data_IF_293583413385
#
_entry.id   IF_293583413385
#
_cell.length_a   1.000
_cell.length_b   1.000
_cell.length_c   1.000
_cell.angle_alpha   90.00
_cell.angle_beta   90.00
_cell.angle_gamma   90.00
#
_symmetry.space_group_name_H-M   'P 1'
#
loop_
_entity.id
_entity.type
_entity.pdbx_description
1 polymer ?
#
# COMPACT_ATOMS: atom_id res chain seq x y z
N UNK A 1 -47.13 -11.03 1.56
CA UNK A 1 -46.38 -10.34 0.30
C UNK A 1 -46.02 -9.11 1.06
N UNK A 2 -47.09 -8.00 0.82
CA UNK A 2 -47.13 -6.41 0.59
C UNK A 2 -46.45 -6.21 1.92
N UNK A 3 -46.42 -6.83 3.25
CA UNK A 3 -45.51 -6.54 4.58
C UNK A 3 -44.25 -6.85 4.36
N UNK A 4 -43.80 -7.84 3.84
CA UNK A 4 -42.65 -8.19 3.72
C UNK A 4 -41.60 -7.10 2.75
N UNK A 5 -42.26 -6.92 1.69
CA UNK A 5 -42.07 -5.80 0.67
C UNK A 5 -41.79 -4.88 1.38
N UNK A 6 -42.83 -4.20 2.40
CA UNK A 6 -42.73 -2.87 3.01
C UNK A 6 -41.76 -2.81 3.92
N UNK A 7 -40.96 -3.66 4.95
CA UNK A 7 -39.96 -4.58 5.84
C UNK A 7 -39.01 -4.12 4.84
N UNK A 8 -38.85 -5.23 3.51
CA UNK A 8 -37.76 -4.75 3.05
C UNK A 8 -37.29 -3.68 2.11
N UNK A 9 -38.04 -2.78 1.93
CA UNK A 9 -37.88 -1.57 1.62
C UNK A 9 -37.41 -1.04 2.32
N UNK A 10 -37.98 -0.57 3.79
CA UNK A 10 -37.85 0.21 4.88
C UNK A 10 -36.47 -0.21 5.20
N UNK A 11 -36.13 -1.33 5.48
CA UNK A 11 -34.51 -1.75 5.75
C UNK A 11 -33.73 -1.39 5.16
N UNK A 12 -33.54 -1.45 3.69
CA UNK A 12 -33.17 -0.90 2.31
C UNK A 12 -32.89 0.34 2.35
N UNK A 13 -34.10 1.23 2.52
CA UNK A 13 -33.95 2.61 2.75
C UNK A 13 -33.24 3.13 4.19
N UNK A 14 -33.05 2.45 5.07
CA UNK A 14 -32.27 3.14 6.25
C UNK A 14 -31.16 2.63 6.43
N UNK A 15 -30.50 1.76 5.31
CA UNK A 15 -28.99 1.12 5.08
C UNK A 15 -28.70 2.39 4.13
N UNK A 16 -29.57 2.69 3.37
CA UNK A 16 -28.86 3.73 2.52
C UNK A 16 -28.46 5.15 2.83
N UNK A 17 -29.62 5.24 3.87
CA UNK A 17 -28.94 6.69 5.13
C UNK A 17 -28.37 6.12 5.50
N UNK A 18 -28.09 5.85 6.37
CA UNK A 18 -26.60 5.29 7.30
C UNK A 18 -25.82 5.26 5.98
N UNK A 19 -25.40 5.07 4.76
CA UNK A 19 -24.15 4.95 4.46
C UNK A 19 -24.10 6.53 3.88
N UNK A 20 -24.74 6.67 3.46
CA UNK A 20 -24.89 8.21 2.86
C UNK A 20 -23.77 9.11 3.96
N UNK A 21 -24.82 8.94 5.20
CA UNK A 21 -24.50 9.43 6.43
C UNK A 21 -22.81 9.13 6.84
N UNK A 22 -22.51 7.82 6.41
CA UNK A 22 -20.88 7.25 6.65
C UNK A 22 -20.37 7.84 5.22
N UNK A 23 -20.62 8.47 4.58
CA UNK A 23 -19.84 9.22 3.20
C UNK A 23 -19.55 10.22 2.88
N UNK A 24 -19.28 11.06 4.27
CA UNK A 24 -19.66 12.68 4.20
C UNK A 24 -18.00 13.28 3.29
N UNK A 25 -16.97 12.12 2.76
CA UNK A 25 -15.67 12.43 1.98
C UNK A 25 -15.16 13.46 2.17
N UNK A 26 -15.02 14.21 3.65
CA UNK A 26 -14.13 14.54 4.30
C UNK A 26 -12.90 14.13 5.45
N UNK A 27 -11.70 14.29 5.10
CA UNK A 27 -10.91 13.62 6.34
C UNK A 27 -11.35 14.34 7.83
N UNK A 28 -11.55 13.69 8.63
CA UNK A 28 -11.12 14.51 9.81
C UNK A 28 -10.30 15.23 10.40
N UNK A 29 -10.57 16.35 10.93
CA UNK A 29 -9.49 16.99 11.37
C UNK A 29 -8.59 16.80 12.74
N UNK A 30 -7.35 16.82 12.77
CA UNK A 30 -7.04 16.25 13.85
C UNK A 30 -7.05 17.86 15.43
N UNK A 31 -7.53 17.62 16.27
CA UNK A 31 -8.18 18.13 17.56
C UNK A 31 -6.72 18.45 18.44
N UNK A 32 -6.67 19.59 19.34
CA UNK A 32 -5.75 19.82 20.58
C UNK A 32 -7.12 19.04 21.64
N UNK A 33 -6.15 19.67 22.58
CA UNK A 33 -6.44 18.95 23.78
C UNK A 33 -7.90 19.45 24.59
N UNK A 34 -8.02 20.10 24.43
CA UNK A 34 -9.45 21.22 24.13
C UNK A 34 -10.74 20.73 22.82
N UNK A 35 -10.10 19.82 22.24
CA UNK A 35 -11.41 19.43 21.32
C UNK A 35 -11.51 20.39 19.82
N UNK A 36 -10.68 21.39 19.89
CA UNK A 36 -10.55 22.48 18.66
C UNK A 36 -9.43 21.83 17.68
N UNK A 37 -9.50 22.53 16.51
CA UNK A 37 -8.57 22.26 15.62
C UNK A 37 -7.32 22.61 15.99
N UNK A 38 -6.48 21.22 16.22
CA UNK A 38 -4.67 21.90 16.05
C UNK A 38 -4.46 22.53 15.16
N UNK A 39 -4.24 23.54 15.92
CA UNK A 39 -2.92 24.92 15.10
C UNK A 39 -1.47 24.56 14.29
N UNK A 40 -1.81 24.41 13.02
CA UNK A 40 -0.72 24.15 12.33
C UNK A 40 -0.83 22.01 11.66
N UNK A 41 -1.86 22.16 12.04
CA UNK A 41 -2.13 20.75 11.62
C UNK A 41 -2.67 20.68 10.15
N UNK A 42 -2.71 19.74 9.34
CA UNK A 42 -3.35 19.25 7.99
C UNK A 42 -3.53 17.89 8.18
N UNK A 43 -4.92 18.00 7.22
CA UNK A 43 -6.66 17.20 7.40
C UNK A 43 -6.77 17.57 5.66
N UNK A 44 -6.31 17.21 4.86
CA UNK A 44 -7.64 17.30 3.56
C UNK A 44 -7.18 16.27 2.64
N UNK A 45 -8.09 16.26 1.77
CA UNK A 45 -8.13 15.53 0.71
C UNK A 45 -8.18 16.74 -0.95
N UNK A 46 -7.39 16.11 -1.45
CA UNK A 46 -6.87 16.80 -2.81
C UNK A 46 -6.62 16.37 -4.12
N UNK A 47 -7.08 16.78 -5.21
CA UNK A 47 -6.96 16.35 -6.25
C UNK A 47 -6.31 17.60 -7.22
N UNK A 48 -5.26 16.81 -7.78
CA UNK A 48 -4.14 17.27 -8.75
C UNK A 48 -4.09 16.86 -9.86
N UNK A 49 -3.96 18.04 -10.88
CA UNK A 49 -3.71 17.50 -12.07
C UNK A 49 -2.10 16.81 -12.53
N UNK A 50 -1.75 15.57 -12.63
CA UNK A 50 -0.38 15.29 -12.65
C UNK A 50 -0.13 14.57 -14.29
N UNK A 51 0.03 14.74 -15.17
CA UNK A 51 0.53 14.21 -16.35
C UNK A 51 -0.71 14.15 -17.08
N UNK A 52 -1.74 15.36 -17.00
CA UNK A 52 -3.22 15.40 -17.78
C UNK A 52 -4.11 14.34 -16.95
N UNK A 53 -4.17 13.68 -16.28
CA UNK A 53 -5.19 13.54 -14.93
C UNK A 53 -5.17 13.87 -13.63
N UNK A 54 -6.27 13.80 -13.73
CA UNK A 54 -7.15 14.35 -12.22
C UNK A 54 -6.55 13.14 -11.20
N UNK A 55 -5.46 13.46 -10.16
CA UNK A 55 -5.29 12.04 -9.07
C UNK A 55 -5.57 13.01 -8.02
N UNK A 56 -5.82 11.94 -7.05
CA UNK A 56 -6.69 12.32 -5.45
C UNK A 56 -5.41 11.82 -4.51
N UNK A 57 -5.62 12.09 -3.51
CA UNK A 57 -4.94 12.00 -2.42
C UNK A 57 -5.19 12.64 -0.67
N UNK A 58 -5.02 11.98 0.22
CA UNK A 58 -5.28 12.71 1.63
C UNK A 58 -3.88 12.96 2.10
N UNK A 59 -3.72 14.23 2.31
CA UNK A 59 -2.45 14.72 3.26
C UNK A 59 -2.83 15.06 4.47
N UNK A 60 -2.29 14.41 5.40
CA UNK A 60 -2.23 14.31 7.11
C UNK A 60 -1.16 14.38 7.39
N UNK A 61 -1.19 15.60 8.44
CA UNK A 61 0.28 15.81 9.56
C UNK A 61 -0.31 16.43 10.82
N UNK A 62 0.18 16.56 11.87
CA UNK A 62 0.10 17.40 13.06
C UNK A 62 0.64 18.46 13.10
N UNK A 63 1.77 18.41 12.57
CA UNK A 63 2.47 19.93 11.91
C UNK A 63 2.77 20.15 10.74
N UNK A 64 2.21 21.28 10.33
CA UNK A 64 2.48 21.24 8.65
C UNK A 64 4.23 21.59 8.26
N UNK A 65 5.34 21.60 9.46
CA UNK A 65 6.55 21.99 9.12
C UNK A 65 7.49 20.88 8.76
N UNK A 66 6.63 19.82 9.32
CA UNK A 66 7.46 18.20 9.53
C UNK A 66 7.81 18.00 7.74
N UNK A 67 8.77 17.06 7.74
CA UNK A 67 9.24 16.90 6.26
C UNK A 67 8.16 16.02 5.64
N UNK A 68 7.82 15.88 4.31
CA UNK A 68 7.05 15.39 3.71
C UNK A 68 7.62 14.33 3.32
N UNK A 69 6.37 13.19 3.70
CA UNK A 69 6.66 11.73 3.14
C UNK A 69 5.81 11.39 2.06
N UNK A 70 5.94 10.67 0.96
CA UNK A 70 5.02 10.56 -0.16
C UNK A 70 4.78 8.34 -0.09
N UNK A 71 4.28 8.61 0.36
CA UNK A 71 3.02 7.09 0.04
C UNK A 71 2.78 6.75 -0.86
N UNK A 72 3.29 5.43 -1.70
CA UNK A 72 3.10 4.78 -2.62
C UNK A 72 2.15 3.41 -2.06
N UNK A 73 0.80 3.12 -2.77
CA UNK A 73 0.19 2.34 -2.00
C UNK A 73 0.65 0.89 -3.06
N UNK A 74 0.10 -0.25 -2.45
CA UNK A 74 0.29 -1.79 -3.19
C UNK A 74 -1.04 -1.89 -4.03
N UNK A 75 -1.27 -3.37 -4.16
CA UNK A 75 -2.19 -3.27 -5.28
C UNK A 75 -4.05 -2.67 -4.78
N UNK A 76 -3.89 -1.72 -3.78
CA UNK A 76 -5.11 -0.77 -4.02
C UNK A 76 -4.59 0.27 -3.01
N UNK A 77 -5.11 1.32 -2.89
CA UNK A 77 -4.65 2.14 -1.88
C UNK A 77 -5.55 1.17 -0.42
N UNK A 78 -4.81 1.77 0.78
CA UNK A 78 -4.81 1.28 2.19
C UNK A 78 -4.98 2.40 2.84
N UNK A 79 -5.70 3.89 2.78
CA UNK A 79 -5.31 4.94 4.04
C UNK A 79 -6.24 4.71 4.53
N UNK A 80 -7.41 3.67 4.07
CA UNK A 80 -8.88 3.61 5.22
C UNK A 80 -8.08 2.58 6.09
N UNK A 81 -7.66 2.06 5.99
CA UNK A 81 -6.93 1.01 7.04
C UNK A 81 -6.48 1.83 8.56
N UNK A 82 -5.75 3.01 8.21
CA UNK A 82 -4.99 4.26 9.30
C UNK A 82 -6.54 4.47 10.19
N UNK A 83 -7.94 3.89 10.34
CA UNK A 83 -8.83 4.09 10.87
C UNK A 83 -8.96 3.00 11.94
N UNK A 84 -8.20 1.74 11.36
CA UNK A 84 -8.42 -0.05 12.15
C UNK A 84 -7.36 0.61 12.81
N UNK A 85 -5.81 0.65 11.59
CA UNK A 85 -4.47 0.44 12.27
C UNK A 85 -3.90 2.17 12.36
N UNK A 86 -3.88 2.77 13.70
CA UNK A 86 -3.22 3.98 13.70
C UNK A 86 -1.77 3.51 13.26
N UNK A 87 -1.37 5.04 12.14
CA UNK A 87 0.29 4.00 12.28
C UNK A 87 0.77 5.32 12.97
N UNK A 88 0.54 6.30 13.03
CA UNK A 88 1.14 7.61 13.75
C UNK A 88 2.16 8.51 12.93
N UNK A 89 2.25 8.14 11.55
CA UNK A 89 3.26 8.65 10.95
C UNK A 89 3.28 10.22 10.84
N UNK A 90 1.58 10.47 10.98
CA UNK A 90 1.46 11.72 10.77
C UNK A 90 1.68 12.63 12.13
N UNK A 91 2.58 12.27 13.56
CA UNK A 91 3.83 12.78 13.93
C UNK A 91 5.11 12.95 14.04
N UNK A 92 5.50 12.27 12.47
CA UNK A 92 6.79 12.55 12.51
C UNK A 92 6.71 13.09 10.89
N UNK A 93 5.65 12.89 10.08
CA UNK A 93 5.50 13.67 8.78
C UNK A 93 4.80 14.44 8.17
N UNK A 94 4.35 14.52 7.19
CA UNK A 94 3.98 15.56 6.16
C UNK A 94 3.56 14.23 5.63
N UNK A 95 2.55 13.53 5.62
CA UNK A 95 2.15 12.32 5.13
C UNK A 95 1.06 12.57 3.99
N UNK A 96 1.39 11.85 2.82
CA UNK A 96 0.90 12.35 1.31
C UNK A 96 0.55 10.55 1.15
N UNK A 97 -0.82 10.55 1.07
CA UNK A 97 -1.69 9.58 1.02
C UNK A 97 -2.29 9.03 -0.36
N UNK A 98 -1.17 9.30 -1.44
CA UNK A 98 -1.45 9.53 -2.91
C UNK A 98 -2.17 7.62 -2.94
N UNK A 99 -3.21 7.94 -3.97
CA UNK A 99 -3.69 7.21 -4.56
C UNK A 99 -3.70 7.08 -5.85
N UNK A 100 -2.77 6.35 -6.44
CA UNK A 100 -2.39 5.94 -7.72
C UNK A 100 -3.40 5.71 -8.72
N UNK A 101 -2.85 6.57 -10.32
CA UNK A 101 -3.76 6.00 -11.58
C UNK A 101 -4.45 4.75 -11.37
N UNK A 102 -5.32 5.04 -11.68
CA UNK A 102 -6.42 3.65 -11.78
C UNK A 102 -7.22 3.33 -10.69
N UNK A 103 -6.81 3.58 -9.90
CA UNK A 103 -7.05 3.19 -8.73
C UNK A 103 -8.24 4.62 -7.29
N UNK A 104 -8.90 4.40 -6.64
CA UNK A 104 -9.60 4.72 -5.55
C UNK A 104 -10.14 5.70 -6.05
N UNK A 105 -8.96 7.26 -5.58
CA UNK A 105 -9.66 8.77 -5.94
C UNK A 105 -9.28 8.90 -7.16
N UNK A 106 -8.24 7.99 -7.72
CA UNK A 106 -7.36 8.99 -8.90
C UNK A 106 -8.44 7.53 -10.18
N UNK A 107 -9.49 6.60 -9.89
CA UNK A 107 -9.84 6.07 -10.80
C UNK A 107 -10.84 6.87 -11.71
N UNK A 108 -10.07 6.33 -12.83
CA UNK A 108 -11.15 6.69 -14.46
C UNK A 108 -11.11 5.69 -15.08
N UNK A 109 -13.16 5.59 -15.12
CA UNK A 109 -13.15 4.51 -16.43
C UNK A 109 -12.28 4.50 -17.53
N UNK A 110 -12.13 5.66 -17.98
CA UNK A 110 -11.85 5.77 -19.30
C UNK A 110 -10.41 6.11 -19.36
N UNK A 111 -9.63 5.79 -18.45
CA UNK A 111 -8.15 6.05 -18.37
C UNK A 111 -7.78 4.81 -19.51
N UNK A 112 -6.62 5.58 -20.18
CA UNK A 112 -6.22 4.27 -21.27
C UNK A 112 -5.21 3.20 -20.53
N UNK A 113 -5.10 2.23 -20.96
CA UNK A 113 -3.97 1.15 -20.65
C UNK A 113 -2.54 1.88 -20.16
N UNK A 114 -2.11 2.71 -21.15
CA UNK A 114 -0.98 3.23 -21.03
C UNK A 114 -0.46 4.27 -19.57
N UNK A 115 -1.66 4.62 -18.98
CA UNK A 115 -1.33 5.46 -17.92
C UNK A 115 -1.09 4.62 -16.77
N UNK A 116 -1.13 3.27 -16.78
CA UNK A 116 -0.53 2.43 -15.91
C UNK A 116 0.71 1.60 -16.04
N UNK A 117 1.46 2.04 -17.25
CA UNK A 117 2.53 1.44 -17.55
C UNK A 117 3.72 1.75 -16.47
N UNK A 118 4.63 0.72 -16.21
CA UNK A 118 5.96 1.22 -15.11
C UNK A 118 6.34 3.09 -15.27
N UNK A 119 6.69 2.63 -16.75
CA UNK A 119 6.97 4.43 -17.06
C UNK A 119 6.02 5.23 -16.50
N UNK A 120 4.89 5.46 -16.74
CA UNK A 120 4.23 6.15 -16.38
C UNK A 120 3.96 6.74 -14.77
N UNK A 121 3.99 5.25 -14.57
CA UNK A 121 3.98 5.88 -12.88
C UNK A 121 5.20 6.28 -12.44
N UNK A 122 6.44 5.83 -13.00
CA UNK A 122 7.68 6.96 -12.70
C UNK A 122 7.64 8.47 -12.88
N UNK A 123 6.95 8.41 -13.95
CA UNK A 123 6.87 10.29 -14.51
C UNK A 123 5.92 10.92 -13.50
N UNK A 124 4.65 10.27 -13.04
CA UNK A 124 3.57 10.45 -11.89
C UNK A 124 4.15 10.82 -10.77
N UNK A 125 4.74 9.73 -10.47
CA UNK A 125 5.63 9.64 -8.96
C UNK A 125 6.43 11.23 -9.27
N UNK A 126 7.29 11.04 -9.88
CA UNK A 126 8.16 12.22 -10.13
C UNK A 126 7.37 13.42 -9.77
N UNK A 127 6.69 14.07 -10.93
CA UNK A 127 5.36 14.86 -11.07
C UNK A 127 4.90 15.25 -9.54
N UNK A 128 4.29 14.40 -9.11
CA UNK A 128 4.13 14.70 -7.64
C UNK A 128 4.91 14.91 -6.78
N UNK A 129 5.87 14.25 -6.51
CA UNK A 129 7.45 14.45 -5.96
C UNK A 129 7.39 16.35 -6.28
N UNK A 130 7.24 16.89 -7.32
CA UNK A 130 7.81 18.64 -7.80
C UNK A 130 6.63 19.06 -7.27
N UNK A 131 5.42 18.67 -7.47
CA UNK A 131 4.37 19.38 -6.76
C UNK A 131 4.62 19.96 -5.41
N UNK A 132 4.95 18.49 -4.73
CA UNK A 132 4.63 18.15 -3.25
C UNK A 132 5.93 19.39 -2.26
N UNK A 133 7.25 19.38 -3.27
CA UNK A 133 8.36 19.91 -3.07
C UNK A 133 7.90 21.43 -3.02
N UNK A 134 7.90 22.25 -4.30
CA UNK A 134 6.98 23.37 -4.09
C UNK A 134 6.30 23.86 -3.42
N UNK A 135 4.77 22.94 -3.21
CA UNK A 135 3.84 23.05 -1.99
C UNK A 135 4.33 23.09 -0.54
N UNK A 136 5.01 22.57 0.23
CA UNK A 136 5.93 22.47 1.05
C UNK A 136 6.91 23.05 1.48
N UNK A 137 7.67 23.97 0.31
CA UNK A 137 8.60 24.36 0.31
C UNK A 137 10.18 23.57 0.84
N UNK A 138 10.09 22.78 0.24
CA UNK A 138 10.91 21.37 0.37
C UNK A 138 11.81 21.05 -0.42
N UNK A 139 13.33 21.32 -0.67
CA UNK A 139 14.24 20.85 -1.80
C UNK A 139 14.34 18.96 -2.14
N UNK A 140 13.96 18.66 -0.90
CA UNK A 140 13.84 17.00 -0.81
C UNK A 140 12.44 16.43 -0.18
N UNK A 141 12.00 15.54 -0.42
CA UNK A 141 11.30 14.53 0.39
C UNK A 141 11.29 13.04 0.93
N UNK A 142 10.80 12.60 1.67
CA UNK A 142 10.97 10.84 1.52
C UNK A 142 9.90 10.21 1.27
N UNK A 143 10.36 8.96 0.19
CA UNK A 143 9.69 7.89 -0.54
C UNK A 143 9.49 6.90 0.35
N UNK A 144 8.15 6.70 0.26
CA UNK A 144 7.63 5.08 1.11
C UNK A 144 6.99 4.25 -0.03
N UNK A 145 7.11 3.35 -0.34
CA UNK A 145 6.40 2.10 -0.88
C UNK A 145 6.34 1.43 -0.13
N UNK A 146 4.83 0.94 -0.34
CA UNK A 146 4.35 -0.58 0.27
C UNK A 146 4.16 -1.84 -0.95
N UNK A 147 4.16 -2.90 -0.88
CA UNK A 147 4.10 -4.22 -2.02
C UNK A 147 4.28 -3.56 -3.14
N UNK A 148 3.15 -3.66 -4.20
CA UNK A 148 3.51 -3.25 -5.43
C UNK A 148 4.22 -1.53 -5.24
N UNK A 149 4.02 -0.35 -5.10
CA UNK A 149 4.69 0.58 -4.57
C UNK A 149 5.63 0.65 -4.59
N UNK A 150 6.59 -0.31 -3.74
CA UNK A 150 7.79 -0.26 -3.60
C UNK A 150 8.94 -1.01 -5.33
N UNK A 151 7.87 -1.36 -5.74
CA UNK A 151 8.18 -1.90 -7.37
C UNK A 151 8.74 -0.41 -7.94
N UNK A 152 7.25 0.55 -7.96
CA UNK A 152 7.69 1.79 -8.62
C UNK A 152 8.51 3.04 -7.81
N UNK A 153 8.62 2.66 -6.39
CA UNK A 153 9.22 3.49 -5.34
C UNK A 153 10.63 3.28 -5.65
N UNK A 154 11.37 2.35 -5.58
CA UNK A 154 12.58 1.73 -5.73
C UNK A 154 13.23 2.17 -7.76
N UNK A 155 12.41 1.90 -8.50
CA UNK A 155 12.93 2.85 -9.74
C UNK A 155 12.86 3.97 -10.08
N UNK A 156 11.69 5.03 -8.98
CA UNK A 156 12.30 6.15 -8.89
C UNK A 156 12.95 6.61 -8.25
N UNK A 157 13.72 5.94 -7.24
CA UNK A 157 14.60 6.46 -6.20
C UNK A 157 16.30 6.17 -6.93
N UNK A 158 16.23 5.13 -7.88
CA UNK A 158 17.21 5.09 -8.80
C UNK A 158 17.25 6.04 -9.59
N UNK A 159 16.33 6.78 -10.28
CA UNK A 159 16.29 7.30 -11.64
C UNK A 159 16.24 8.75 -11.01
N UNK A 160 15.54 9.68 -10.14
CA UNK A 160 15.64 10.50 -9.50
C UNK A 160 16.26 10.67 -8.03
N UNK A 161 17.42 10.00 -7.38
CA UNK A 161 17.75 10.16 -6.50
C UNK A 161 18.24 11.54 -5.49
N UNK A 162 18.11 13.16 -6.64
CA UNK A 162 17.64 14.25 -5.81
C UNK A 162 16.24 14.63 -5.69
N UNK A 163 15.48 14.39 -5.57
CA UNK A 163 14.52 14.23 -5.06
C UNK A 163 14.29 14.19 -3.55
N UNK A 164 15.11 12.84 -3.35
CA UNK A 164 14.62 12.53 -1.98
C UNK A 164 15.83 11.98 -1.35
N UNK A 165 14.89 12.21 -0.21
CA UNK A 165 15.84 12.15 1.50
C UNK A 165 16.88 10.76 1.45
N UNK A 166 15.46 9.93 1.38
CA UNK A 166 15.38 8.86 1.68
C UNK A 166 14.64 7.87 0.58
N UNK A 167 15.03 6.61 0.37
CA UNK A 167 13.42 5.67 0.00
C UNK A 167 13.36 4.67 1.27
N UNK A 168 12.18 4.21 1.67
CA UNK A 168 11.54 3.22 2.26
C UNK A 168 10.94 2.14 1.83
N UNK A 169 11.17 1.35 1.77
CA UNK A 169 10.47 0.03 1.06
C UNK A 169 9.25 -0.94 2.09
N UNK A 170 8.13 -0.86 1.94
CA UNK A 170 7.55 -2.00 3.02
C UNK A 170 7.36 -3.06 2.38
N UNK A 171 7.53 -4.06 2.97
CA UNK A 171 7.49 -5.58 2.06
C UNK A 171 8.05 -5.20 0.96
N UNK A 172 8.62 -4.93 0.72
CA UNK A 172 10.05 -5.08 -0.55
C UNK A 172 9.64 -5.58 -1.80
N UNK A 173 9.12 -5.35 -2.87
CA UNK A 173 8.87 -6.49 -3.95
C UNK A 173 10.45 -6.62 -4.80
N UNK A 174 10.40 -7.86 -5.23
CA UNK A 174 12.03 -8.21 -5.37
C UNK A 174 11.67 -8.96 -7.27
N UNK A 175 11.08 -10.26 -6.89
CA UNK A 175 11.15 -11.14 -8.08
C UNK A 175 9.41 -11.82 -7.54
N UNK A 176 8.18 -11.18 -8.01
CA UNK A 176 7.01 -11.91 -7.83
C UNK A 176 6.50 -12.93 -8.02
N UNK A 177 6.71 -13.38 -9.16
CA UNK A 177 6.45 -14.75 -9.70
C UNK A 177 7.32 -15.65 -8.94
N UNK A 178 8.26 -15.64 -8.26
CA UNK A 178 9.55 -16.10 -7.59
C UNK A 178 8.31 -16.26 -5.79
N UNK A 179 8.58 -15.12 -5.70
CA UNK A 179 7.35 -14.77 -4.58
C UNK A 179 5.92 -15.60 -4.55
N UNK A 180 5.29 -15.80 -5.18
CA UNK A 180 3.99 -16.32 -5.26
C UNK A 180 4.61 -17.65 -5.20
N UNK A 181 5.18 -18.54 -6.58
CA UNK A 181 5.74 -19.79 -6.15
C UNK A 181 6.32 -20.58 -4.60
N UNK A 182 6.66 -19.60 -4.17
CA UNK A 182 7.18 -19.66 -2.84
C UNK A 182 6.31 -19.92 -1.84
N UNK A 183 5.23 -18.92 -1.35
CA UNK A 183 4.08 -18.96 -1.14
C UNK A 183 3.42 -19.85 -1.38
N UNK A 184 2.89 -20.59 -2.61
CA UNK A 184 2.04 -21.83 -2.92
C UNK A 184 2.61 -22.98 -2.46
N UNK A 185 4.23 -22.84 -2.49
CA UNK A 185 4.45 -24.56 -1.64
C UNK A 185 4.37 -24.17 -0.17
N UNK A 186 4.48 -23.24 -0.04
CA UNK A 186 4.46 -22.85 1.28
C UNK A 186 3.12 -22.99 2.28
N UNK A 187 2.32 -22.81 1.23
CA UNK A 187 0.71 -22.93 1.66
C UNK A 187 0.21 -24.41 1.69
N UNK A 188 0.27 -25.03 0.45
CA UNK A 188 0.42 -26.73 0.00
C UNK A 188 1.00 -27.72 1.45
N UNK A 189 2.16 -27.05 2.40
CA UNK A 189 2.66 -28.06 3.11
C UNK A 189 2.07 -27.65 4.30
N UNK A 190 1.78 -26.32 5.03
CA UNK A 190 1.09 -25.93 5.64
C UNK A 190 -0.64 -26.54 5.87
N UNK A 191 -1.02 -26.58 5.15
CA UNK A 191 -2.59 -27.46 4.80
C UNK A 191 -2.54 -28.80 4.38
N UNK A 192 -1.84 -29.54 4.12
CA UNK A 192 -0.99 -30.84 4.01
C UNK A 192 -0.84 -31.14 6.28
N UNK A 193 -0.37 -30.57 6.32
CA UNK A 193 0.01 -30.76 7.77
C UNK A 193 -0.82 -30.00 8.73
N UNK A 194 -1.65 -29.16 8.35
CA UNK A 194 -2.82 -29.05 9.61
C UNK A 194 -4.16 -29.97 9.30
N UNK A 195 -3.78 -30.73 7.77
CA UNK A 195 -4.97 -31.94 7.51
C UNK A 195 -6.57 -30.76 7.27
N UNK A 196 -6.32 -29.72 6.28
CA UNK A 196 -6.94 -29.01 5.68
C UNK A 196 -7.29 -29.53 4.22
N UNK A 197 -7.71 -30.69 3.99
CA UNK A 197 -8.05 -31.29 2.87
C UNK A 197 -8.55 -31.12 1.72
N UNK A 198 -9.64 -29.86 2.12
CA UNK A 198 -10.21 -28.90 1.22
C UNK A 198 -9.38 -28.07 0.46
N UNK A 199 -8.83 -27.06 1.67
CA UNK A 199 -8.16 -25.99 0.82
C UNK A 199 -6.59 -26.92 0.09
N UNK A 200 -6.15 -28.01 0.96
CA UNK A 200 -5.03 -28.57 0.11
C UNK A 200 -5.75 -29.00 -1.63
N UNK A 201 -6.41 -29.69 -2.02
CA UNK A 201 -7.00 -30.02 -3.24
C UNK A 201 -7.37 -28.61 -4.05
N UNK A 202 -7.67 -27.97 -3.69
CA UNK A 202 -7.88 -26.63 -4.12
C UNK A 202 -6.35 -25.91 -4.45
N UNK A 203 -5.62 -26.38 -3.93
CA UNK A 203 -3.82 -25.52 -4.32
C UNK A 203 -3.36 -26.33 -5.08
N UNK A 204 -3.55 -27.81 -5.14
CA UNK A 204 -3.26 -29.22 -5.64
C UNK A 204 -3.38 -29.02 -7.32
N UNK A 205 -5.12 -28.46 -7.38
CA UNK A 205 -5.22 -28.20 -8.89
C UNK A 205 -4.45 -26.92 -9.41
N UNK A 206 -4.36 -26.22 -8.86
CA UNK A 206 -4.05 -24.79 -9.43
C UNK A 206 -2.47 -24.60 -9.14
N UNK A 207 -1.39 -25.24 -9.38
CA UNK A 207 -0.19 -25.11 -9.61
C UNK A 207 0.49 -24.03 -9.85
N UNK A 208 1.66 -23.20 -8.97
CA UNK A 208 2.17 -22.02 -9.31
C UNK A 208 3.21 -22.19 -9.76
N UNK A 209 3.94 -21.96 -11.34
CA UNK A 209 5.21 -22.51 -11.62
C UNK A 209 6.14 -21.87 -12.44
N UNK A 210 7.17 -21.77 -12.39
CA UNK A 210 8.17 -20.69 -12.95
C UNK A 210 7.79 -20.67 -14.54
N UNK A 211 7.62 -21.59 -14.83
CA UNK A 211 7.33 -21.95 -16.51
C UNK A 211 6.06 -21.13 -17.05
N UNK A 212 4.60 -21.76 -16.45
CA UNK A 212 3.50 -21.78 -16.42
C UNK A 212 2.73 -20.53 -16.18
N UNK A 213 3.87 -20.08 -15.13
CA UNK A 213 3.14 -18.67 -13.82
C UNK A 213 2.14 -18.87 -13.11
N UNK A 214 1.24 -18.03 -12.76
CA UNK A 214 0.18 -18.00 -11.82
C UNK A 214 -1.31 -18.64 -12.54
N UNK A 215 -2.13 -19.66 -12.09
CA UNK A 215 -3.08 -19.05 -12.98
C UNK A 215 -4.51 -18.95 -12.21
N UNK A 216 -5.07 -18.55 -13.15
CA UNK A 216 -6.37 -17.84 -12.29
C UNK A 216 -7.07 -17.92 -11.46
N UNK A 217 -7.11 -19.49 -11.59
CA UNK A 217 -7.96 -20.74 -10.16
C UNK A 217 -7.03 -20.74 -9.29
N UNK A 218 -5.59 -20.08 -9.05
CA UNK A 218 -4.70 -20.26 -8.09
C UNK A 218 -4.99 -18.64 -7.25
N UNK A 219 -5.24 -17.63 -8.14
CA UNK A 219 -5.19 -16.48 -7.70
C UNK A 219 -6.83 -16.38 -7.36
N UNK A 220 -7.88 -17.11 -7.54
CA UNK A 220 -9.05 -16.77 -6.60
C UNK A 220 -9.11 -17.53 -5.39
N UNK A 221 -8.52 -18.19 -4.90
CA UNK A 221 -8.37 -19.08 -3.80
C UNK A 221 -6.87 -18.23 -2.69
N UNK A 222 -6.00 -17.63 -3.71
CA UNK A 222 -4.70 -17.35 -2.78
C UNK A 222 -5.06 -16.50 -1.41
N UNK A 223 -5.30 -15.35 -1.69
CA UNK A 223 -6.21 -14.51 -0.90
C UNK A 223 -7.15 -15.24 0.69
N UNK A 224 -7.55 -16.14 0.58
CA UNK A 224 -8.63 -17.37 1.45
C UNK A 224 -7.54 -17.91 1.95
N UNK A 225 -6.77 -18.72 1.06
CA UNK A 225 -5.60 -19.24 1.54
C UNK A 225 -4.29 -19.15 2.73
N UNK A 226 -3.78 -18.07 1.99
CA UNK A 226 -2.99 -16.74 3.09
C UNK A 226 -3.77 -16.58 3.95
N UNK A 227 -4.64 -15.73 4.17
CA UNK A 227 -5.19 -15.30 5.46
C UNK A 227 -5.51 -16.49 6.69
N UNK A 228 -6.03 -17.53 5.96
CA UNK A 228 -5.97 -18.35 6.95
C UNK A 228 -4.73 -19.15 7.99
N UNK A 229 -3.93 -18.86 6.83
CA UNK A 229 -2.66 -18.96 7.58
C UNK A 229 -1.49 -18.01 8.51
N UNK A 230 -2.48 -16.89 8.51
CA UNK A 230 -1.66 -15.56 8.89
C UNK A 230 -0.79 -15.09 8.35
N UNK A 231 -0.32 -15.21 6.93
CA UNK A 231 0.82 -15.28 6.12
C UNK A 231 0.15 -13.96 4.78
N UNK A 232 -1.10 -13.42 4.98
CA UNK A 232 -1.85 -12.52 4.17
C UNK A 232 -1.43 -10.92 4.28
N UNK A 233 -2.22 -10.40 4.50
CA UNK A 233 -1.66 -8.52 4.63
C UNK A 233 -1.78 -8.38 5.51
N UNK A 234 -2.25 -8.50 6.93
CA UNK A 234 -1.61 -9.05 8.63
C UNK A 234 -1.96 -10.16 9.21
N UNK A 235 -1.44 -10.75 10.18
CA UNK A 235 -1.43 -11.91 11.03
C UNK A 235 -3.01 -12.04 11.07
N UNK A 236 -3.91 -11.54 11.73
CA UNK A 236 -5.00 -11.10 12.15
C UNK A 236 -6.05 -10.96 11.24
N UNK A 237 -5.67 -10.48 10.00
CA UNK A 237 -6.60 -10.50 8.69
C UNK A 237 -7.05 -12.16 8.54
N UNK A 238 -8.65 -12.67 8.75
CA UNK A 238 -8.69 -13.78 8.26
C UNK A 238 -10.32 -13.38 7.73
N UNK A 239 -10.18 -12.97 6.63
CA UNK A 239 -11.02 -12.56 5.61
C UNK A 239 -11.23 -11.19 4.91
N UNK A 240 -11.11 -10.74 3.13
CA UNK A 240 -10.74 -9.53 3.17
C UNK A 240 -12.15 -8.97 3.35
N UNK A 241 -13.44 -9.51 3.19
CA UNK A 241 -14.76 -9.13 3.70
C UNK A 241 -14.58 -7.79 5.08
N UNK A 242 -14.13 -8.57 5.90
CA UNK A 242 -13.95 -7.61 7.42
C UNK A 242 -12.27 -7.30 7.69
N UNK A 243 -11.59 -7.71 6.65
CA UNK A 243 -10.20 -6.77 6.82
C UNK A 243 -9.82 -5.42 6.05
N UNK A 244 -11.00 -5.66 4.85
CA UNK A 244 -10.72 -4.80 3.88
C UNK A 244 -12.09 -3.92 3.25
N UNK A 245 -13.14 -4.92 3.02
CA UNK A 245 -14.66 -4.54 2.03
C UNK A 245 -14.91 -3.56 3.37
N UNK A 246 -15.60 -4.17 4.49
CA UNK A 246 -16.24 -3.06 5.40
C UNK A 246 -15.17 -1.87 6.06
N UNK A 247 -14.07 -2.05 6.42
CA UNK A 247 -13.20 -1.15 6.83
C UNK A 247 -13.11 0.23 5.64
N UNK A 248 -13.24 -0.50 4.04
CA UNK A 248 -13.18 0.69 2.96
C UNK A 248 -14.55 1.71 2.85
N UNK A 249 -15.99 0.71 3.21
CA UNK A 249 -16.98 1.19 3.37
C UNK A 249 -17.40 2.09 4.13
N UNK A 250 -17.04 1.62 5.50
CA UNK A 250 -17.06 2.82 6.73
C UNK A 250 -16.04 4.30 7.01
N UNK A 251 -14.86 4.18 6.21
CA UNK A 251 -14.39 4.93 6.39
C UNK A 251 -15.24 6.40 5.71
N UNK A 252 -15.15 7.34 6.71
CA UNK A 252 -16.07 8.67 6.27
C UNK A 252 -15.23 9.28 5.55
N UNK A 253 -13.74 9.25 5.36
CA UNK A 253 -13.19 10.07 4.28
C UNK A 253 -13.23 10.00 2.74
N UNK A 254 -14.11 9.08 2.21
CA UNK A 254 -14.48 8.64 1.01
C UNK A 254 -15.97 9.36 0.92
N UNK A 255 -16.40 9.40 -0.02
CA UNK A 255 -17.74 9.77 -0.88
C UNK A 255 -17.84 8.43 -0.74
N UNK A 256 -19.27 8.09 -1.34
CA UNK A 256 -20.22 6.49 -1.67
C UNK A 256 -19.39 6.51 -3.54
N UNK A 257 -19.26 7.24 -4.24
CA UNK A 257 -18.68 7.00 -5.94
C UNK A 257 -17.41 6.81 -5.41
N UNK A 258 -16.31 7.37 -4.64
CA UNK A 258 -15.16 6.96 -4.27
C UNK A 258 -15.03 5.74 -3.74
N UNK A 259 -15.71 5.50 -2.98
CA UNK A 259 -15.46 3.89 -2.44
C UNK A 259 -16.13 2.96 -3.56
N UNK A 260 -17.23 3.18 -4.46
CA UNK A 260 -17.19 2.25 -5.69
C UNK A 260 -16.08 1.86 -6.76
N UNK A 261 -15.56 3.07 -6.40
CA UNK A 261 -14.49 3.84 -7.15
C UNK A 261 -13.16 2.49 -7.02
N UNK A 262 -13.03 2.79 -5.72
CA UNK A 262 -11.49 2.05 -4.95
C UNK A 262 -11.57 0.32 -5.61
N UNK A 263 -13.05 -0.02 -5.52
CA UNK A 263 -13.04 -1.34 -5.34
C UNK A 263 -13.27 -1.76 -7.06
N UNK A 264 -13.77 -0.71 -7.94
CA UNK A 264 -13.39 -0.90 -9.22
C UNK A 264 -12.65 -0.77 -9.71
N UNK A 265 -11.27 -0.26 -9.09
CA UNK A 265 -9.76 0.17 -9.41
C UNK A 265 -9.39 -1.22 -8.90
N UNK A 266 -9.51 -1.44 -7.85
CA UNK A 266 -8.98 -2.98 -7.99
C UNK A 266 -9.28 -4.61 -8.13
N UNK A 267 -10.53 -4.28 -8.89
CA UNK A 267 -10.95 -5.22 -9.60
C UNK A 267 -10.10 -5.29 -11.15
N UNK A 268 -9.56 -4.13 -11.75
CA UNK A 268 -9.10 -3.62 -12.65
C UNK A 268 -6.99 -4.28 -12.42
N UNK A 269 -7.01 -3.86 -11.03
CA UNK A 269 -5.90 -3.78 -10.98
C UNK A 269 -4.47 -5.24 -11.40
N UNK A 270 -5.41 -6.59 -11.12
CA UNK A 270 -4.63 -7.47 -11.39
C UNK A 270 -4.68 -7.77 -12.88
N UNK A 271 -4.64 -7.19 -14.04
CA UNK A 271 -5.12 -7.47 -15.36
C UNK A 271 -4.64 -6.12 -15.72
N UNK A 272 -3.56 -5.41 -15.04
CA UNK A 272 -2.88 -3.72 -15.32
C UNK A 272 -1.54 -4.47 -15.66
N UNK A 273 -0.82 -3.31 -16.72
CA UNK A 273 0.27 -3.53 -17.33
C UNK A 273 1.62 -3.10 -16.49
N UNK A 274 1.12 -2.91 -15.33
CA UNK A 274 1.59 -2.62 -14.50
C UNK A 274 2.29 -4.04 -13.65
N UNK A 275 0.91 -4.84 -13.33
CA UNK A 275 1.40 -6.21 -12.84
C UNK A 275 2.09 -7.16 -13.83
N UNK A 276 1.63 -6.88 -15.06
CA UNK A 276 2.46 -7.81 -16.56
C UNK A 276 3.67 -7.59 -16.00
N UNK A 277 4.38 -6.50 -15.36
CA UNK A 277 5.30 -6.06 -16.09
C UNK A 277 5.82 -6.38 -14.45
N UNK A 278 5.63 -6.31 -13.38
CA UNK A 278 5.92 -6.91 -12.46
C UNK A 278 6.14 -7.92 -12.20
N UNK A 279 5.51 -8.94 -12.74
CA UNK A 279 5.56 -10.68 -12.56
C UNK A 279 7.14 -10.84 -13.86
N UNK A 280 7.32 -10.59 -14.71
CA UNK A 280 8.38 -10.76 -15.31
C UNK A 280 9.68 -9.67 -14.89
N UNK A 281 9.26 -8.97 -13.91
CA UNK A 281 10.62 -8.47 -13.75
C UNK A 281 11.45 -8.96 -12.19
N UNK A 282 13.15 -9.16 -12.24
CA UNK A 282 13.52 -9.04 -10.70
C UNK A 282 14.55 -8.04 -10.84
N UNK A 283 13.94 -7.23 -10.12
CA UNK A 283 14.72 -6.10 -9.00
C UNK A 283 16.13 -6.25 -8.98
N UNK A 284 16.48 -7.55 -8.38
CA UNK A 284 17.45 -7.78 -8.13
C UNK A 284 18.98 -7.34 -9.74
N UNK A 285 18.22 -7.38 -10.58
CA UNK A 285 19.01 -7.29 -11.67
C UNK A 285 18.89 -6.71 -12.67
N UNK A 286 17.96 -5.73 -11.74
CA UNK A 286 17.64 -4.39 -12.94
C UNK A 286 17.68 -3.13 -12.26
N UNK A 287 17.54 -3.40 -10.53
CA UNK A 287 17.86 -1.94 -10.15
C UNK A 287 18.87 -2.68 -9.29
N UNK A 288 20.40 -2.21 -9.48
CA UNK A 288 20.89 -2.77 -8.28
C UNK A 288 22.04 -1.55 -7.43
N UNK A 289 21.77 -0.97 -7.61
CA UNK A 289 22.29 0.30 -7.06
C UNK A 289 21.27 2.10 -7.16
N UNK A 290 21.63 2.55 -5.71
CA UNK A 290 20.58 3.35 -5.62
C UNK A 290 21.33 4.37 -4.73
N UNK A 291 21.51 6.46 -5.34
CA UNK A 291 22.32 7.21 -4.88
C UNK A 291 21.20 7.57 -3.25
N UNK A 292 20.68 7.56 -2.37
CA UNK A 292 20.34 7.61 -1.79
C UNK A 292 19.91 6.62 -0.36
N UNK A 293 19.97 6.81 0.40
CA UNK A 293 19.81 6.06 2.07
C UNK A 293 18.93 4.60 1.47
N UNK A 294 18.68 3.67 2.10
CA UNK A 294 17.54 2.54 1.41
C UNK A 294 17.42 1.78 2.44
N UNK A 295 16.05 1.86 3.32
CA UNK A 295 15.42 1.24 4.46
C UNK A 295 14.94 0.32 3.87
N UNK A 296 14.68 -1.16 4.44
CA UNK A 296 13.55 -1.65 4.31
C UNK A 296 13.08 -2.39 5.58
N UNK A 297 11.45 -2.12 5.67
CA UNK A 297 10.82 -2.87 6.27
C UNK A 297 9.79 -3.92 6.04
N UNK A 298 10.45 -5.43 6.78
CA UNK A 298 9.59 -6.52 6.15
C UNK A 298 9.04 -6.95 7.24
N UNK A 299 8.36 -7.74 7.25
CA UNK A 299 7.48 -9.32 8.42
C UNK A 299 7.79 -10.49 7.83
N UNK A 300 8.48 -10.84 9.14
CA UNK A 300 8.97 -12.29 8.71
C UNK A 300 7.76 -13.75 7.94
N UNK A 301 6.63 -13.05 8.61
CA UNK A 301 5.39 -14.23 8.10
C UNK A 301 4.75 -13.41 7.05
N UNK A 302 5.60 -12.54 6.07
CA UNK A 302 5.36 -11.96 4.53
C UNK A 302 5.56 -13.57 3.44
N UNK A 303 4.39 -13.53 3.04
CA UNK A 303 4.55 -14.70 1.88
C UNK A 303 3.25 -14.02 1.12
N UNK A 304 3.04 -13.04 0.67
CA UNK A 304 2.39 -11.84 -0.33
C UNK A 304 3.34 -11.30 -0.75
N UNK A 305 4.75 -11.08 -0.26
CA UNK A 305 6.16 -10.60 -1.13
C UNK A 305 6.79 -11.23 0.34
N UNK A 306 7.76 -12.27 -0.80
CA UNK A 306 8.92 -13.18 0.10
C UNK A 306 10.08 -12.14 0.79
N UNK A 307 10.11 -12.60 2.12
CA UNK A 307 11.00 -11.90 2.74
C UNK A 307 12.41 -12.21 2.69
N UNK A 308 12.73 -13.68 2.58
CA UNK A 308 13.86 -14.27 1.58
C UNK A 308 14.42 -13.40 0.36
N UNK A 309 13.17 -13.33 -0.26
CA UNK A 309 13.91 -12.78 -1.70
C UNK A 309 14.29 -11.63 -1.25
N UNK A 310 13.07 -10.52 -0.60
CA UNK A 310 13.75 -8.95 -0.14
C UNK A 310 14.75 -8.96 0.40
N UNK A 311 15.19 -9.57 1.33
CA UNK A 311 16.79 -9.79 1.95
C UNK A 311 17.84 -9.88 1.33
N UNK A 312 17.71 -10.97 0.29
CA UNK A 312 18.55 -11.79 -0.64
C UNK A 312 19.04 -10.50 -1.32
N UNK A 313 17.91 -9.48 -2.31
CA UNK A 313 17.86 -8.48 -2.57
C UNK A 313 19.01 -7.59 -2.22
N UNK A 314 18.23 -7.23 -0.77
CA UNK A 314 19.00 -5.97 0.12
C UNK A 314 20.27 -6.47 0.07
N UNK A 315 20.82 -7.07 0.54
CA UNK A 315 22.41 -7.85 0.21
C UNK A 315 23.37 -7.44 -1.25
N UNK A 316 22.67 -7.30 -1.79
CA UNK A 316 23.10 -7.11 -3.47
C UNK A 316 23.05 -5.83 -3.73
N UNK A 317 21.93 -5.14 -3.58
CA UNK A 317 21.69 -3.87 -3.80
C UNK A 317 22.65 -2.90 -3.37
N UNK A 318 23.30 -1.59 -3.91
CA UNK A 318 24.51 -0.71 -3.62
C UNK A 318 23.48 0.39 -3.19
N UNK A 319 23.96 1.07 -1.93
CA UNK A 319 23.32 2.33 -1.74
C UNK A 319 23.93 3.09 -0.53
N UNK A 320 24.42 4.20 -0.48
CA UNK A 320 25.16 5.05 0.58
C UNK A 320 24.92 4.54 2.16
N UNK A 321 23.73 4.30 2.54
CA UNK A 321 23.04 4.06 3.73
C UNK A 321 22.25 3.07 3.68
N UNK A 322 22.45 1.60 4.27
CA UNK A 322 21.05 0.40 4.21
C UNK A 322 21.05 0.21 5.39
N UNK A 323 19.48 0.18 5.66
CA UNK A 323 19.18 -0.59 7.03
C UNK A 323 17.99 -1.67 6.31
N UNK A 324 17.96 -3.00 6.90
CA UNK A 324 16.80 -3.93 6.96
C UNK A 324 16.79 -4.23 8.10
N UNK A 325 15.54 -4.13 8.31
CA UNK A 325 15.06 -4.36 9.48
C UNK A 325 13.32 -5.17 9.64
N UNK A 326 13.31 -6.17 10.62
CA UNK A 326 12.78 -7.29 10.39
C UNK A 326 11.38 -7.18 11.59
N UNK A 327 10.25 -7.65 11.37
CA UNK A 327 9.30 -7.56 11.38
C UNK A 327 8.70 -8.47 12.29
N UNK A 328 8.59 -9.33 13.86
CA UNK A 328 8.50 -10.75 13.87
C UNK A 328 7.20 -11.02 14.34
N UNK A 329 6.31 -9.82 14.28
CA UNK A 329 5.23 -10.45 14.34
C UNK A 329 4.06 -9.74 13.83
N UNK A 330 4.81 -9.37 12.09
CA UNK A 330 4.58 -8.96 11.34
C UNK A 330 4.45 -9.77 10.07
N UNK A 331 3.66 -9.78 9.31
CA UNK A 331 3.02 -10.36 7.66
C UNK A 331 3.37 -9.33 6.57
N UNK A 332 2.20 -8.97 5.95
CA UNK A 332 2.87 -8.12 5.00
C UNK A 332 2.40 -6.86 5.40
N UNK A 333 2.27 -6.14 6.38
CA UNK A 333 1.97 -5.28 6.77
C UNK A 333 2.34 -4.39 8.22
N UNK A 334 4.11 -4.30 8.09
CA UNK A 334 4.48 -3.60 9.61
C UNK A 334 3.93 -2.77 9.78
N UNK A 335 3.96 -1.70 8.83
CA UNK A 335 3.27 -0.23 9.17
C UNK A 335 1.94 -0.58 10.53
N UNK A 336 0.83 -1.35 9.92
CA UNK A 336 -0.57 -1.73 11.03
C UNK A 336 0.16 -2.74 11.55
N UNK A 337 0.98 -3.70 11.95
CA UNK A 337 1.06 -4.72 12.50
C UNK A 337 2.14 -4.38 14.01
N UNK A 338 3.19 -3.32 13.55
CA UNK A 338 3.99 -2.87 14.71
C UNK A 338 4.44 -1.35 14.43
N UNK A 339 3.05 -0.57 14.47
CA UNK A 339 3.43 0.82 13.93
C UNK A 339 4.57 1.52 14.92
N UNK A 340 4.71 0.86 16.82
CA UNK A 340 5.31 1.35 17.30
C UNK A 340 6.59 1.55 17.04
N UNK A 341 7.07 0.09 16.39
CA UNK A 341 8.66 -0.15 16.02
C UNK A 341 8.99 0.94 14.87
N UNK A 342 7.78 0.78 13.63
CA UNK A 342 7.94 1.33 12.53
C UNK A 342 8.02 2.71 12.78
N UNK A 343 7.71 3.37 13.98
CA UNK A 343 7.76 4.88 13.96
C UNK A 343 9.25 5.44 15.03
N UNK A 344 9.46 4.28 15.82
CA UNK A 344 10.89 4.27 16.46
C UNK A 344 12.12 4.41 15.62
N UNK A 345 12.22 3.71 14.46
CA UNK A 345 13.11 3.17 13.30
C UNK A 345 13.05 4.35 12.68
N UNK A 346 11.91 5.10 12.24
CA UNK A 346 11.70 5.82 11.87
C UNK A 346 12.26 7.31 11.94
N UNK A 347 11.85 7.46 13.54
CA UNK A 347 12.47 8.66 14.40
C UNK A 347 13.74 8.79 14.59
N UNK A 348 14.00 7.43 15.29
CA UNK A 348 15.76 7.44 15.44
C UNK A 348 16.77 6.89 14.57
N UNK A 349 16.22 6.27 13.66
CA UNK A 349 17.58 6.10 12.40
C UNK A 349 17.14 6.64 11.28
N UNK A 350 15.92 6.68 10.58
CA UNK A 350 15.86 7.04 9.28
C UNK A 350 16.13 8.75 8.92
N UNK A 351 14.99 9.76 10.24
CA UNK A 351 15.33 11.11 10.05
C UNK A 351 16.46 11.60 10.50
N UNK A 352 17.34 10.45 11.56
CA UNK A 352 18.71 11.20 12.29
C UNK A 352 19.85 11.31 11.20
N UNK A 353 19.63 9.87 10.70
CA UNK A 353 20.84 9.63 9.42
C UNK A 353 20.77 10.27 8.12
N UNK A 354 19.82 10.46 7.95
CA UNK A 354 19.22 11.98 6.68
C UNK A 354 19.56 13.18 6.95
N UNK A 355 19.07 13.53 8.57
CA UNK A 355 19.68 14.89 9.00
C UNK A 355 20.77 15.10 8.99
N UNK A 356 21.76 14.04 9.38
CA UNK A 356 23.70 14.26 9.64
C UNK A 356 24.04 14.01 8.34
N UNK A 357 23.43 13.16 6.54
CA UNK A 357 23.95 13.26 5.97
C UNK A 357 24.00 14.46 5.36
N UNK A 358 23.39 15.87 5.89
CA UNK A 358 22.86 16.92 5.07
C UNK A 358 23.82 18.02 5.33
N UNK A 359 24.39 17.85 6.77
CA UNK A 359 25.42 18.89 7.08
C UNK A 359 27.31 18.55 6.45
#
# INVERSE_FOLDING_TARGET
>A
MLIILSVLFTCILILAVVFLIMSPGKPEPYPDENGKLLEGSISEKIFVNINGFEQGMFIKSKDKTLPVLLYLHGGMPDYFLTKKYPTGLEDLFTVVWWEQPGSGLSFNANMPPSSTTLAQMISDTKELTNYLRKRFRQEKIYLMGRSGGTFIGMHVAAQAPELYHAYIGMAQMTNQLKSEKLAYLYMVEQFKENGNRKMLQKLESAPVTLKDGIPDSYLSIRDEAMHKLGIGTTRDMNSIITGFFLPSLLCRDYTISEKVNMWRGKAKSGVSTLWDTILVTDLSQTVTEVDIPVYFFHGIFDYTVSYTLAKDYFGKLKAPIKGFYTFEASAHSPLFEEPEKVRQILQEIVLKETNNAQR
#
